data_IF_285300352878
#
_entry.id   IF_285300352878
#
_cell.length_a   1.000
_cell.length_b   1.000
_cell.length_c   1.000
_cell.angle_alpha   90.00
_cell.angle_beta   90.00
_cell.angle_gamma   90.00
#
_symmetry.space_group_name_H-M   'P 1'
#
loop_
_entity.id
_entity.type
_entity.pdbx_description
1 polymer ?
#
# COMPACT_ATOMS: atom_id res chain seq x y z
N UNK A 1 -15.33 21.81 -7.12
CA UNK A 1 -14.68 20.76 -7.43
C UNK A 1 -14.18 19.84 -5.90
N UNK A 2 -14.64 18.67 -6.01
CA UNK A 2 -14.63 17.77 -4.62
C UNK A 2 -12.62 17.95 -4.32
N UNK A 3 -12.46 18.66 -2.97
CA UNK A 3 -11.02 18.93 -2.52
C UNK A 3 -10.20 17.60 -2.92
N UNK A 4 -9.23 17.05 -3.77
CA UNK A 4 -8.63 15.96 -3.80
C UNK A 4 -7.77 15.59 -2.41
N UNK A 5 -8.23 15.33 -1.61
CA UNK A 5 -8.20 14.90 -0.23
C UNK A 5 -6.64 13.63 -0.15
N UNK A 6 -5.51 14.14 0.36
CA UNK A 6 -4.11 12.76 0.42
C UNK A 6 -4.45 12.38 1.95
N UNK A 7 -4.76 11.01 2.31
CA UNK A 7 -4.35 10.12 3.42
C UNK A 7 -3.34 9.85 3.57
N UNK A 8 -2.68 10.45 4.68
CA UNK A 8 -1.09 9.66 5.04
C UNK A 8 -1.76 8.71 6.39
N UNK A 9 -0.88 7.13 6.22
CA UNK A 9 -1.10 6.59 6.90
C UNK A 9 0.63 5.76 7.58
N UNK A 10 0.79 5.95 8.90
CA UNK A 10 1.90 5.33 9.69
C UNK A 10 1.37 3.90 9.55
N UNK A 11 2.67 3.10 8.90
CA UNK A 11 2.56 1.78 9.06
C UNK A 11 2.85 1.12 10.00
N UNK A 12 3.74 1.81 11.27
CA UNK A 12 4.55 1.70 12.36
C UNK A 12 3.31 0.87 13.28
N UNK A 13 3.63 -0.48 13.80
CA UNK A 13 2.78 -1.16 14.55
C UNK A 13 1.77 -1.50 14.18
N UNK A 14 1.54 -1.33 12.49
CA UNK A 14 0.23 -1.90 11.84
C UNK A 14 0.09 -2.83 11.53
N UNK A 15 -0.87 -3.90 10.99
CA UNK A 15 -0.77 -5.22 10.07
C UNK A 15 -1.02 -5.40 9.11
N UNK A 16 -0.01 -5.77 8.15
CA UNK A 16 0.30 -5.58 6.45
C UNK A 16 -0.52 -5.78 5.77
N UNK A 17 -1.18 -6.62 6.31
CA UNK A 17 -2.74 -7.26 5.15
C UNK A 17 -3.28 -6.26 5.73
N UNK A 18 -4.35 -6.19 7.39
CA UNK A 18 -5.05 -5.20 7.60
C UNK A 18 -5.20 -3.46 7.17
N UNK A 19 -4.07 -3.21 7.29
CA UNK A 19 -3.60 -1.74 6.60
C UNK A 19 -3.90 -1.83 4.90
N UNK A 20 -3.45 -2.70 4.18
CA UNK A 20 -3.33 -2.79 2.76
C UNK A 20 -5.07 -3.07 2.50
N UNK A 21 -5.99 -4.14 2.96
CA UNK A 21 -6.95 -3.81 2.83
C UNK A 21 -8.13 -2.63 2.98
N UNK A 22 -7.90 -1.58 4.01
CA UNK A 22 -8.39 -0.45 4.37
C UNK A 22 -8.04 0.20 3.52
N UNK A 23 -6.45 0.14 2.58
CA UNK A 23 -6.08 1.22 2.04
C UNK A 23 -6.61 1.17 0.50
N UNK A 24 -6.70 -0.34 0.08
CA UNK A 24 -7.54 -0.87 -1.23
C UNK A 24 -9.02 -0.27 -1.12
N UNK A 25 -9.66 -0.72 -0.27
CA UNK A 25 -11.21 -0.10 0.18
C UNK A 25 -11.27 1.46 -0.35
N UNK A 26 -10.58 2.00 0.32
CA UNK A 26 -10.59 3.77 -0.17
C UNK A 26 -10.74 3.91 -1.36
N UNK A 27 -8.87 3.30 -1.52
CA UNK A 27 -9.08 3.94 -3.20
C UNK A 27 -10.06 3.15 -4.46
N UNK A 28 -10.15 2.06 -4.06
CA UNK A 28 -11.55 1.45 -4.80
C UNK A 28 -12.60 2.75 -4.77
N UNK A 29 -13.48 2.94 -3.37
CA UNK A 29 -14.40 3.64 -3.32
C UNK A 29 -14.22 5.11 -4.28
N UNK A 30 -12.79 6.12 -4.08
CA UNK A 30 -12.88 6.71 -4.94
C UNK A 30 -12.21 7.12 -6.24
N UNK A 31 -12.14 6.08 -7.13
CA UNK A 31 -11.96 5.67 -7.84
C UNK A 31 -13.32 5.45 -9.03
N UNK A 32 -14.37 5.08 -8.20
CA UNK A 32 -15.26 4.45 -8.18
C UNK A 32 -16.17 5.56 -8.09
N UNK A 33 -16.46 6.39 -7.54
CA UNK A 33 -17.05 7.99 -7.35
C UNK A 33 -16.54 9.13 -8.04
N UNK A 34 -14.95 8.78 -9.00
CA UNK A 34 -14.49 9.54 -9.76
C UNK A 34 -13.65 10.92 -9.24
N UNK A 35 -13.26 10.41 -7.61
CA UNK A 35 -12.98 11.25 -6.57
C UNK A 35 -11.08 11.15 -7.26
N UNK A 36 -10.55 11.85 -6.65
CA UNK A 36 -8.95 11.80 -7.16
C UNK A 36 -7.92 11.66 -5.54
N UNK A 37 -8.73 11.25 -4.72
CA UNK A 37 -8.02 10.92 -3.52
C UNK A 37 -6.64 9.87 -3.54
N UNK A 38 -5.89 10.32 -3.16
CA UNK A 38 -4.14 9.97 -2.89
C UNK A 38 -4.03 9.25 -1.39
N UNK A 39 -3.39 8.25 -1.33
CA UNK A 39 -2.61 7.60 -0.56
C UNK A 39 -1.28 7.36 -0.11
N UNK A 40 -0.96 7.95 1.18
CA UNK A 40 0.34 7.90 1.56
C UNK A 40 0.68 6.68 2.37
N UNK A 41 1.59 6.03 2.32
CA UNK A 41 2.15 4.89 3.38
C UNK A 41 3.35 5.46 3.74
N UNK A 42 3.94 5.72 4.83
CA UNK A 42 4.82 5.62 5.31
C UNK A 42 5.27 4.54 6.43
N UNK A 43 6.49 4.67 6.69
CA UNK A 43 7.38 3.75 7.71
C UNK A 43 6.97 1.92 7.29
N UNK A 44 7.10 1.84 5.86
CA UNK A 44 6.47 0.40 5.51
C UNK A 44 7.30 -0.53 5.74
N UNK A 45 8.39 -0.21 6.20
CA UNK A 45 9.86 -1.07 7.29
C UNK A 45 9.26 -1.23 8.27
N UNK A 46 8.42 -0.61 8.89
CA UNK A 46 7.90 -1.43 10.20
C UNK A 46 6.67 -1.84 10.39
N UNK A 47 5.99 -2.62 9.05
CA UNK A 47 4.37 -2.81 9.26
C UNK A 47 4.48 -4.44 9.73
N UNK A 48 3.40 -4.85 10.53
CA UNK A 48 3.77 -5.89 11.37
C UNK A 48 2.93 -7.38 10.31
N UNK A 49 3.87 -8.41 10.59
CA UNK A 49 3.74 -9.62 9.10
C UNK A 49 3.33 -10.62 10.79
N UNK A 50 2.12 -10.94 10.57
CA UNK A 50 1.51 -12.23 11.77
C UNK A 50 1.60 -13.47 11.11
N UNK A 51 2.37 -13.86 12.45
CA UNK A 51 2.25 -16.16 12.16
C UNK A 51 4.00 -16.23 12.50
N UNK A 52 3.94 -17.71 11.91
CA UNK A 52 5.45 -17.57 11.62
C UNK A 52 6.47 -17.97 11.05
N UNK A 53 7.29 -16.99 11.75
CA UNK A 53 8.75 -15.96 10.38
C UNK A 53 9.49 -16.90 9.65
N UNK A 54 9.48 -18.53 10.03
CA UNK A 54 10.20 -19.38 9.20
C UNK A 54 8.90 -19.89 8.24
N UNK A 55 7.65 -19.93 8.19
CA UNK A 55 6.68 -20.39 7.39
C UNK A 55 6.63 -19.34 6.24
N UNK A 56 6.62 -17.95 6.85
CA UNK A 56 6.50 -16.53 6.08
C UNK A 56 7.03 -16.54 4.98
N UNK A 57 8.26 -16.59 5.65
CA UNK A 57 9.74 -16.45 4.73
C UNK A 57 10.62 -17.54 3.89
N UNK A 58 9.63 -18.72 4.28
CA UNK A 58 9.80 -20.00 3.39
C UNK A 58 8.64 -19.80 2.01
N UNK A 59 7.76 -19.66 2.62
CA UNK A 59 6.17 -19.50 1.49
C UNK A 59 6.84 -18.19 0.60
N UNK A 60 7.32 -17.38 1.00
CA UNK A 60 7.79 -16.37 -0.01
C UNK A 60 9.10 -16.13 -0.86
N UNK A 61 9.94 -17.15 -0.14
CA UNK A 61 11.26 -17.47 -1.05
C UNK A 61 10.86 -18.63 -1.91
N UNK A 62 10.25 -19.74 -1.83
CA UNK A 62 9.65 -19.90 -2.74
C UNK A 62 9.08 -19.34 -3.76
N UNK A 63 8.47 -18.43 -3.83
CA UNK A 63 7.72 -17.41 -4.67
C UNK A 63 8.38 -16.45 -5.48
N UNK A 64 9.68 -16.31 -4.80
CA UNK A 64 10.55 -15.54 -5.27
C UNK A 64 11.70 -16.38 -6.35
N UNK A 65 11.77 -17.35 -5.91
CA UNK A 65 12.37 -18.37 -6.64
C UNK A 65 11.84 -18.69 -8.10
N UNK A 66 10.51 -18.50 -8.01
CA UNK A 66 9.58 -18.83 -9.46
C UNK A 66 9.68 -17.28 -10.28
N UNK A 67 10.48 -15.86 -9.71
CA UNK A 67 10.58 -14.85 -10.88
C UNK A 67 11.85 -15.73 -11.75
N UNK A 68 11.05 -15.02 -13.00
CA UNK A 68 11.83 -15.21 -14.48
C UNK A 68 13.09 -14.02 -14.91
N UNK A 69 14.18 -13.90 -15.24
CA UNK A 69 14.63 -12.35 -15.18
C UNK A 69 13.97 -11.83 -16.68
N UNK A 70 13.56 -12.41 -17.13
CA UNK A 70 13.18 -11.60 -18.38
C UNK A 70 11.62 -11.80 -18.60
N UNK A 71 10.97 -12.96 -18.32
CA UNK A 71 9.22 -13.33 -18.04
C UNK A 71 8.77 -14.11 -17.25
N UNK A 72 8.23 -13.57 -16.37
CA UNK A 72 8.18 -13.97 -15.00
C UNK A 72 7.09 -13.58 -14.06
N UNK A 73 6.38 -13.49 -12.90
CA UNK A 73 6.10 -12.75 -11.81
C UNK A 73 7.10 -12.14 -11.11
N UNK A 74 7.26 -11.02 -10.82
CA UNK A 74 8.06 -10.09 -10.31
C UNK A 74 7.79 -10.01 -8.35
N UNK A 75 8.55 -10.65 -7.82
CA UNK A 75 8.50 -10.67 -6.34
C UNK A 75 9.35 -9.99 -5.35
N UNK A 76 9.26 -8.22 -5.75
CA UNK A 76 9.91 -7.33 -4.82
C UNK A 76 10.43 -7.75 -3.68
N UNK A 77 12.14 -7.66 -3.18
CA UNK A 77 12.48 -7.48 -1.59
C UNK A 77 12.31 -6.38 -1.38
N UNK A 78 11.88 -5.28 -1.36
CA UNK A 78 12.00 -3.85 -1.16
C UNK A 78 10.62 -3.67 0.15
N UNK A 79 10.61 -3.38 1.18
CA UNK A 79 9.11 -3.36 1.79
C UNK A 79 8.39 -2.46 1.47
N UNK A 80 8.53 -1.28 0.70
CA UNK A 80 7.72 -0.41 0.20
C UNK A 80 6.97 -1.43 -1.17
N UNK A 81 7.64 -1.42 -1.69
CA UNK A 81 7.29 -2.77 -3.27
C UNK A 81 6.53 -3.90 -2.69
N UNK A 82 6.66 -4.74 -1.51
CA UNK A 82 6.01 -5.73 -0.73
C UNK A 82 4.64 -5.04 -0.54
N UNK A 83 4.68 -3.94 0.37
CA UNK A 83 3.16 -3.22 1.24
C UNK A 83 2.35 -3.29 -0.42
N UNK A 84 3.26 -2.17 -1.67
CA UNK A 84 2.73 -1.98 -2.70
C UNK A 84 2.15 -2.80 -3.39
N UNK A 85 2.84 -3.86 -3.00
CA UNK A 85 2.36 -5.47 -4.29
C UNK A 85 1.22 -6.20 -3.38
N UNK A 86 1.06 -6.11 -2.32
CA UNK A 86 -0.20 -6.60 -1.79
C UNK A 86 -1.41 -5.57 -1.87
N UNK A 87 -1.11 -4.09 -1.64
CA UNK A 87 -2.67 -3.33 -2.05
C UNK A 87 -2.55 -3.47 -3.57
N UNK A 88 -2.39 -3.59 -4.51
CA UNK A 88 -2.11 -4.21 -5.84
C UNK A 88 -3.30 -5.44 -6.08
N UNK A 89 -2.73 -6.63 -5.23
CA UNK A 89 -3.40 -7.92 -5.24
C UNK A 89 -5.20 -7.24 -4.78
N UNK A 90 -5.54 -6.50 -3.99
CA UNK A 90 -6.73 -6.28 -3.43
C UNK A 90 -7.42 -5.02 -4.45
N UNK A 91 -6.84 -5.03 -5.77
CA UNK A 91 -7.51 -4.14 -6.40
C UNK A 91 -7.90 -4.74 -8.01
N UNK A 92 -8.64 -4.54 -8.94
CA UNK A 92 -9.12 -5.36 -10.05
C UNK A 92 -8.17 -4.40 -11.44
N UNK A 93 -6.61 -4.83 -10.64
CA UNK A 93 -5.66 -4.21 -11.56
C UNK A 93 -6.08 -4.11 -13.09
N UNK A 94 -5.62 -5.57 -13.40
CA UNK A 94 -5.75 -6.20 -14.76
C UNK A 94 -6.59 -6.33 -15.38
N UNK A 95 -8.06 -6.20 -14.83
CA UNK A 95 -9.49 -6.27 -15.30
C UNK A 95 -9.96 -5.04 -16.05
N UNK A 96 -9.74 -3.76 -14.84
CA UNK A 96 -10.56 -2.84 -14.97
C UNK A 96 -9.34 -1.38 -15.02
N UNK A 97 -9.44 -0.19 -15.77
CA UNK A 97 -8.56 0.71 -15.85
C UNK A 97 -9.12 1.76 -14.15
N UNK A 98 -10.17 1.71 -13.63
CA UNK A 98 -9.93 2.19 -12.43
C UNK A 98 -9.88 1.40 -11.44
N UNK A 99 -8.58 0.54 -11.56
CA UNK A 99 -7.86 -0.18 -10.14
C UNK A 99 -6.44 0.20 -10.95
N UNK A 100 -6.44 0.72 -12.44
CA UNK A 100 -4.91 0.99 -12.81
C UNK A 100 -4.68 2.16 -12.25
N UNK A 101 -6.10 3.22 -12.33
CA UNK A 101 -5.98 4.90 -11.69
C UNK A 101 -5.57 4.38 -10.39
N UNK A 102 -6.37 3.59 -9.39
CA UNK A 102 -6.55 3.69 -7.86
C UNK A 102 -5.11 3.11 -7.36
N UNK A 103 -4.74 2.34 -7.92
CA UNK A 103 -2.81 2.02 -7.76
C UNK A 103 -1.78 3.29 -8.26
N UNK A 104 -2.31 4.04 -9.04
CA UNK A 104 -1.60 5.15 -9.34
C UNK A 104 -1.58 5.96 -8.03
N UNK A 105 -2.54 5.86 -7.74
CA UNK A 105 -2.73 7.19 -6.31
C UNK A 105 -2.27 6.63 -4.68
N UNK A 106 -2.14 5.30 -4.99
CA UNK A 106 -1.09 4.89 -3.75
C UNK A 106 0.17 5.14 -4.18
N UNK A 107 1.08 5.66 -2.83
CA UNK A 107 2.51 6.20 -2.94
C UNK A 107 2.83 4.88 -1.64
N UNK A 108 3.65 4.31 -1.23
CA UNK A 108 4.65 3.98 -0.26
C UNK A 108 6.01 3.93 -0.39
N UNK A 109 6.40 4.64 1.37
CA UNK A 109 7.62 5.24 1.00
C UNK A 109 8.23 3.91 2.69
N UNK A 110 9.59 4.35 2.08
CA UNK A 110 10.54 3.80 3.60
C UNK A 110 10.61 4.81 4.30
N UNK A 111 10.18 4.79 5.91
CA UNK A 111 10.76 5.71 6.64
C UNK A 111 9.74 7.42 6.88
N UNK A 112 10.01 8.23 7.01
CA UNK A 112 9.12 9.30 6.91
C UNK A 112 9.36 9.97 6.17
N UNK A 113 9.57 10.53 5.10
CA UNK A 113 9.97 11.88 4.73
C UNK A 113 10.03 12.90 5.16
N UNK A 114 10.85 13.48 5.32
CA UNK A 114 11.29 15.03 5.78
C UNK A 114 10.36 15.56 5.93
N UNK A 115 9.02 16.01 4.65
CA UNK A 115 8.69 17.23 4.66
C UNK A 115 7.07 16.52 5.15
N UNK A 116 7.03 15.32 5.66
CA UNK A 116 5.91 14.83 6.70
C UNK A 116 5.89 14.40 7.85
N UNK A 117 7.38 14.72 8.39
CA UNK A 117 7.60 14.65 9.89
C UNK A 117 7.14 15.71 11.29
N UNK A 118 6.02 15.62 11.46
CA UNK A 118 5.66 16.53 12.30
C UNK A 118 4.59 17.49 11.75
N UNK A 119 4.01 17.73 10.87
CA UNK A 119 3.03 18.67 10.12
C UNK A 119 2.44 17.83 8.89
N UNK A 120 1.41 17.84 8.68
CA UNK A 120 0.39 17.41 7.28
C UNK A 120 0.21 17.99 6.68
N UNK A 121 1.15 18.71 5.39
CA UNK A 121 0.63 19.88 4.70
C UNK A 121 -0.97 19.53 4.50
N UNK A 122 -1.24 20.98 3.66
CA UNK A 122 -2.64 21.19 3.47
C UNK A 122 -3.41 20.71 2.63
N UNK A 123 -4.22 19.80 3.03
CA UNK A 123 -5.15 18.81 2.06
C UNK A 123 -4.71 17.53 2.37
N UNK A 124 -3.76 16.91 3.28
CA UNK A 124 -3.50 15.80 4.06
C UNK A 124 -4.29 16.09 5.30
N UNK A 125 -5.01 14.30 4.99
CA UNK A 125 -5.77 13.86 6.38
C UNK A 125 -5.09 12.42 7.16
N UNK A 126 -4.91 12.41 8.61
CA UNK A 126 -4.55 11.42 8.52
C UNK A 126 -5.15 10.10 8.88
N UNK A 127 -4.86 9.17 7.64
CA UNK A 127 -5.75 8.03 8.08
C UNK A 127 -6.27 7.13 9.34
N UNK A 128 -7.80 6.87 9.44
CA UNK A 128 -8.11 6.34 10.44
C UNK A 128 -7.02 5.16 10.87
N UNK A 129 -6.54 5.14 11.93
CA UNK A 129 -6.16 3.66 12.66
C UNK A 129 -7.25 2.27 13.26
N UNK A 130 -7.64 3.19 13.23
CA UNK A 130 -8.93 1.98 13.98
C UNK A 130 -9.17 1.32 13.63
N UNK A 131 -9.30 0.78 12.18
CA UNK A 131 -9.47 -0.25 11.26
C UNK A 131 -8.28 -1.54 11.90
N UNK A 132 -7.56 -1.39 11.75
CA UNK A 132 -6.08 -2.19 11.78
C UNK A 132 -5.35 -2.46 12.92
#
# INVERSE_FOLDING_TARGET
MPEATTYVYDADGAILGRLASAVADLLQKAARDGREDKVVIVNAEKAIVTGSPVSIMANYHAKYELNHARKGPYFPRMPDMILKRTVRGMLPYQKKSSGRRALRNLRVEIGCPSHLDGYLPDGHAAGDRSAF
#
